data_IF_924134402504
#
_entry.id   IF_924134402504
#
_cell.length_a   1.000
_cell.length_b   1.000
_cell.length_c   1.000
_cell.angle_alpha   90.00
_cell.angle_beta   90.00
_cell.angle_gamma   90.00
#
_symmetry.space_group_name_H-M   'P 1'
#
loop_
_entity.id
_entity.type
_entity.pdbx_description
1 polymer ?
#
# COMPACT_ATOMS: atom_id res chain seq x y z
N UNK A 1 -10.59 -3.63 39.25
CA UNK A 1 -9.30 -2.98 38.32
C UNK A 1 -9.57 -1.77 39.07
N UNK A 2 -8.27 -1.24 39.94
CA UNK A 2 -7.89 0.45 39.85
C UNK A 2 -7.37 0.65 38.57
N UNK A 3 -8.62 1.80 37.68
CA UNK A 3 -7.92 2.15 36.65
C UNK A 3 -6.86 3.25 36.88
N UNK A 4 -6.15 3.02 36.74
CA UNK A 4 -4.67 4.25 37.10
C UNK A 4 -4.57 5.05 36.01
N UNK A 5 -5.11 6.39 36.17
CA UNK A 5 -4.86 7.02 35.04
C UNK A 5 -3.24 7.56 34.80
N UNK A 6 -3.30 7.22 33.44
CA UNK A 6 -2.32 7.35 32.57
C UNK A 6 -1.90 8.59 32.06
N UNK A 7 -0.80 8.81 31.66
CA UNK A 7 0.15 10.33 31.18
C UNK A 7 -0.21 9.61 30.02
N UNK A 8 -0.35 10.78 28.88
CA UNK A 8 -0.60 10.86 27.84
C UNK A 8 0.73 10.95 26.89
N UNK A 9 1.65 12.17 27.69
CA UNK A 9 3.03 12.21 27.25
C UNK A 9 4.10 11.16 27.61
N UNK A 10 3.64 10.43 28.98
CA UNK A 10 5.05 9.48 29.59
C UNK A 10 4.70 8.67 28.98
N UNK A 11 3.32 7.62 29.33
CA UNK A 11 2.49 6.50 28.96
C UNK A 11 2.93 6.00 30.90
N UNK A 12 2.69 7.00 31.69
CA UNK A 12 3.48 6.04 32.88
C UNK A 12 2.27 6.61 33.87
N UNK A 13 1.79 5.94 34.90
CA UNK A 13 0.77 6.51 35.87
C UNK A 13 0.67 7.94 36.55
N UNK A 14 -0.07 8.70 36.56
CA UNK A 14 -0.29 10.00 36.64
C UNK A 14 -0.01 9.98 38.19
N UNK A 15 0.62 10.66 39.10
CA UNK A 15 0.69 10.85 40.53
C UNK A 15 -0.30 12.00 40.56
N UNK A 16 -0.38 13.24 39.88
CA UNK A 16 -1.75 13.85 39.66
C UNK A 16 -2.04 14.45 38.29
N UNK A 17 -2.88 13.72 38.31
CA UNK A 17 -3.59 13.69 36.60
C UNK A 17 -4.60 14.91 36.79
N UNK A 18 -4.21 15.50 35.17
CA UNK A 18 -4.58 16.78 34.99
C UNK A 18 -5.13 16.71 33.88
N UNK A 19 -6.50 17.24 33.53
CA UNK A 19 -7.49 16.78 32.07
C UNK A 19 -7.04 18.60 31.24
N UNK A 20 -6.98 18.30 30.09
CA UNK A 20 -6.86 19.53 28.83
C UNK A 20 -8.42 19.22 28.40
N UNK A 21 -9.42 20.22 28.45
CA UNK A 21 -10.22 20.73 28.25
C UNK A 21 -10.22 20.53 26.57
N UNK A 22 -9.32 20.81 26.10
CA UNK A 22 -9.27 20.50 24.52
C UNK A 22 -9.15 19.76 24.14
N UNK A 23 -8.16 19.22 24.04
CA UNK A 23 -7.69 17.49 23.78
C UNK A 23 -8.84 16.44 24.44
N UNK A 24 -9.14 16.63 25.44
CA UNK A 24 -10.17 15.47 26.09
C UNK A 24 -9.36 14.36 26.98
N UNK A 25 -7.83 14.55 27.30
CA UNK A 25 -6.73 14.05 27.67
C UNK A 25 -6.12 13.82 28.81
N UNK A 26 -5.69 12.80 29.49
CA UNK A 26 -5.07 12.82 30.70
C UNK A 26 -3.49 12.89 31.05
N UNK A 27 -3.12 14.06 31.73
CA UNK A 27 -2.04 14.24 31.89
C UNK A 27 -1.22 14.02 33.17
N UNK A 28 -0.04 13.85 33.24
CA UNK A 28 0.86 14.54 34.67
C UNK A 28 0.68 15.95 34.75
N UNK A 29 0.65 16.73 36.05
CA UNK A 29 0.57 18.01 36.16
C UNK A 29 1.84 18.40 35.43
N UNK A 30 2.67 17.86 36.17
CA UNK A 30 4.79 18.26 35.93
C UNK A 30 4.95 18.17 34.51
N UNK A 31 4.01 17.56 33.95
CA UNK A 31 4.92 17.17 32.35
C UNK A 31 4.00 18.32 31.12
N UNK A 32 2.66 18.28 31.56
CA UNK A 32 1.98 19.64 31.10
C UNK A 32 2.20 20.67 31.48
N UNK A 33 2.41 20.89 32.39
CA UNK A 33 2.69 22.56 32.66
C UNK A 33 4.30 22.74 32.23
N UNK A 34 5.49 21.65 31.97
CA UNK A 34 6.01 21.84 31.71
C UNK A 34 6.70 22.31 29.89
N UNK A 35 5.37 21.28 29.02
CA UNK A 35 4.72 21.63 28.27
C UNK A 35 4.25 23.05 27.06
N UNK A 36 3.66 23.22 27.81
CA UNK A 36 2.70 24.80 27.79
C UNK A 36 3.66 26.03 28.46
N UNK A 37 4.72 25.65 28.99
CA UNK A 37 5.54 27.19 29.22
C UNK A 37 6.14 27.25 28.40
N UNK A 38 6.89 25.56 27.50
CA UNK A 38 7.74 25.82 26.32
C UNK A 38 7.36 25.68 24.96
N UNK A 39 6.00 25.61 24.79
CA UNK A 39 5.25 25.44 23.53
C UNK A 39 4.30 26.54 23.59
N UNK A 40 3.48 27.23 24.37
CA UNK A 40 2.31 27.27 24.77
C UNK A 40 0.74 26.46 24.04
N UNK A 41 0.98 25.34 23.88
CA UNK A 41 0.12 24.59 23.16
C UNK A 41 -0.17 22.89 23.71
N UNK A 42 -1.33 22.56 23.64
CA UNK A 42 -2.13 21.29 23.50
C UNK A 42 -1.00 20.20 22.61
N UNK A 43 -0.41 19.23 22.97
CA UNK A 43 0.53 18.49 22.90
C UNK A 43 0.04 17.41 22.06
N UNK A 44 -1.20 17.17 21.80
CA UNK A 44 -2.17 16.45 20.33
C UNK A 44 -2.88 17.06 19.48
N UNK A 45 -3.38 18.23 19.79
CA UNK A 45 -4.13 19.14 18.55
C UNK A 45 -3.79 20.36 18.79
N UNK A 46 -2.30 20.51 18.88
CA UNK A 46 -1.37 21.99 18.74
C UNK A 46 -2.77 23.14 19.02
N UNK A 47 -3.24 23.00 19.88
CA UNK A 47 -4.55 24.71 19.94
C UNK A 47 -3.76 25.19 21.05
N UNK A 48 -4.06 26.35 20.76
CA UNK A 48 -3.75 27.20 22.57
C UNK A 48 -4.35 26.61 23.77
N UNK A 49 -3.11 26.13 24.61
CA UNK A 49 -3.43 25.72 25.88
C UNK A 49 -2.68 26.61 27.28
N UNK A 50 -3.88 27.60 28.15
CA UNK A 50 -3.36 27.96 29.44
C UNK A 50 -3.27 27.31 30.69
N UNK A 51 -1.87 27.12 31.47
CA UNK A 51 -2.08 26.43 33.13
C UNK A 51 -3.27 26.90 32.95
N UNK A 52 -4.00 27.58 33.18
CA UNK A 52 -5.25 27.50 34.55
C UNK A 52 -6.47 27.11 33.56
N UNK A 53 -6.34 26.28 32.61
CA UNK A 53 -7.55 25.61 32.13
C UNK A 53 -7.72 24.22 32.24
N UNK A 54 -6.42 24.10 32.63
CA UNK A 54 -6.38 22.30 33.51
C UNK A 54 -6.81 22.42 34.54
N UNK A 55 -7.64 21.25 33.93
CA UNK A 55 -8.53 20.55 35.60
C UNK A 55 -8.14 19.36 35.84
N UNK A 56 -7.58 19.53 37.70
CA UNK A 56 -7.61 18.19 38.23
C UNK A 56 -8.36 17.34 38.48
N UNK A 57 -7.71 16.25 38.56
CA UNK A 57 -8.76 15.07 39.11
C UNK A 57 -8.51 14.76 40.05
N UNK A 58 -9.33 15.16 41.36
CA UNK A 58 -9.46 14.31 42.36
C UNK A 58 -9.13 13.24 42.72
N UNK A 59 -8.35 12.27 43.10
CA UNK A 59 -7.96 10.94 43.16
C UNK A 59 -8.23 10.25 44.91
N UNK A 60 -9.24 9.52 45.29
CA UNK A 60 -9.34 9.31 46.58
C UNK A 60 -8.62 8.21 46.60
N UNK A 61 -7.39 7.47 45.68
CA UNK A 61 -6.70 6.31 45.68
C UNK A 61 -5.31 6.94 45.31
N UNK A 62 -3.96 6.94 46.30
CA UNK A 62 -2.79 7.13 45.40
C UNK A 62 -2.03 5.94 44.70
N UNK A 63 -2.70 6.62 43.19
CA UNK A 63 -2.38 5.95 41.81
C UNK A 63 -0.59 5.72 41.54
N UNK A 64 -0.23 5.60 43.03
CA UNK A 64 1.28 5.78 42.79
C UNK A 64 1.37 3.86 42.55
N UNK A 65 2.30 3.18 41.53
CA UNK A 65 2.79 2.37 41.87
C UNK A 65 3.29 2.08 42.37
N UNK A 66 3.42 1.05 43.60
CA UNK A 66 3.92 0.77 44.57
C UNK A 66 5.67 0.84 44.45
N UNK A 67 6.18 1.67 45.02
CA UNK A 67 7.51 2.27 45.05
C UNK A 67 8.54 0.76 45.19
N UNK A 68 9.21 0.32 44.73
CA UNK A 68 10.20 -0.80 44.62
C UNK A 68 10.93 -0.75 45.68
N UNK A 69 10.80 -1.68 46.31
CA UNK A 69 11.48 -2.09 47.54
C UNK A 69 12.72 -2.32 47.62
N UNK A 70 13.66 -2.08 46.60
CA UNK A 70 14.95 -1.98 46.28
C UNK A 70 15.88 -0.93 46.50
N UNK A 71 14.95 1.02 47.18
CA UNK A 71 15.90 1.93 47.08
C UNK A 71 15.82 2.28 48.22
N UNK A 72 16.55 1.10 49.43
CA UNK A 72 16.31 1.25 50.59
C UNK A 72 17.52 2.06 51.36
N UNK A 73 18.84 1.86 50.55
CA UNK A 73 20.03 2.34 50.64
C UNK A 73 20.65 3.31 50.02
N UNK A 74 21.71 3.81 50.50
CA UNK A 74 22.27 4.99 49.27
C UNK A 74 23.31 4.21 48.24
N UNK A 75 23.85 2.94 48.20
CA UNK A 75 24.23 2.56 47.21
C UNK A 75 23.10 1.52 46.08
N UNK A 76 21.94 1.77 46.27
CA UNK A 76 20.78 0.89 45.47
C UNK A 76 20.52 1.84 45.55
N UNK A 77 20.59 2.99 46.09
CA UNK A 77 19.50 4.37 45.26
C UNK A 77 20.36 4.74 44.15
N UNK A 78 21.54 4.80 44.08
CA UNK A 78 22.83 4.92 42.72
C UNK A 78 23.15 4.48 41.75
N UNK A 79 22.29 2.82 42.15
CA UNK A 79 22.36 1.62 41.11
C UNK A 79 21.25 2.00 40.08
N UNK A 80 20.17 1.80 40.71
CA UNK A 80 19.02 2.47 39.75
C UNK A 80 19.14 3.97 39.37
N UNK A 81 19.79 5.12 39.99
CA UNK A 81 19.67 5.79 39.04
C UNK A 81 20.52 5.83 37.81
N UNK A 82 21.47 4.76 37.85
CA UNK A 82 22.49 4.48 36.44
C UNK A 82 21.87 4.19 35.59
N UNK A 83 21.09 2.48 35.94
CA UNK A 83 20.46 2.06 35.01
C UNK A 83 19.45 2.72 34.61
N UNK A 84 18.69 3.31 35.22
CA UNK A 84 17.67 4.29 34.07
C UNK A 84 18.11 5.44 33.41
N UNK A 85 19.54 6.16 33.94
CA UNK A 85 20.21 6.78 32.89
C UNK A 85 20.79 5.95 31.62
N UNK A 86 21.32 5.20 32.29
CA UNK A 86 21.97 4.15 30.47
C UNK A 86 20.72 3.70 30.01
N UNK A 87 19.38 3.34 30.47
CA UNK A 87 18.38 2.95 29.98
C UNK A 87 17.84 4.28 28.73
N UNK A 88 18.10 5.49 29.46
CA UNK A 88 17.59 6.77 28.78
C UNK A 88 18.28 7.26 27.71
N UNK A 89 19.56 6.50 27.76
CA UNK A 89 20.64 6.88 27.04
C UNK A 89 20.38 6.00 26.01
N UNK A 90 20.38 4.39 25.62
CA UNK A 90 20.31 3.78 25.12
C UNK A 90 18.96 3.57 24.09
N UNK A 91 18.01 3.90 24.96
CA UNK A 91 16.52 4.46 23.86
C UNK A 91 16.63 5.88 23.25
N UNK A 92 17.53 6.81 23.63
CA UNK A 92 17.58 8.09 22.78
C UNK A 92 18.63 7.68 21.73
N UNK A 93 19.84 6.63 21.91
CA UNK A 93 20.93 6.77 20.82
C UNK A 93 19.53 5.48 19.72
N UNK A 94 19.00 4.95 20.00
CA UNK A 94 18.20 3.79 19.68
C UNK A 94 16.93 4.36 18.73
N UNK A 95 16.32 5.42 19.03
CA UNK A 95 15.86 6.27 18.59
C UNK A 95 15.69 6.91 17.15
N UNK A 96 17.22 7.85 17.52
CA UNK A 96 17.59 8.30 16.47
C UNK A 96 18.03 7.66 15.44
N UNK A 97 19.03 5.93 16.13
CA UNK A 97 18.89 5.45 14.41
C UNK A 97 18.17 5.02 13.89
N UNK A 98 16.59 4.96 14.50
CA UNK A 98 15.23 3.98 14.05
C UNK A 98 14.97 5.70 12.87
N UNK A 99 15.11 6.56 13.40
CA UNK A 99 14.43 8.14 12.42
C UNK A 99 15.54 7.92 11.76
N UNK A 100 16.92 8.22 11.45
CA UNK A 100 17.85 7.88 10.45
C UNK A 100 17.12 7.07 9.37
N UNK A 101 17.09 5.63 9.91
CA UNK A 101 16.78 4.33 8.97
C UNK A 101 15.07 4.91 8.43
N UNK A 102 14.33 5.01 9.49
CA UNK A 102 13.09 5.87 8.69
C UNK A 102 13.41 6.58 7.62
N UNK A 103 14.00 7.69 7.51
CA UNK A 103 13.94 8.67 6.59
C UNK A 103 14.98 8.20 5.24
N UNK A 104 15.81 6.89 5.26
CA UNK A 104 16.52 6.78 4.02
C UNK A 104 15.61 5.56 3.46
N UNK A 105 14.64 4.78 4.07
CA UNK A 105 13.46 3.92 3.74
C UNK A 105 12.65 4.86 2.91
N UNK A 106 12.64 5.50 3.48
CA UNK A 106 11.18 7.00 2.93
C UNK A 106 11.92 7.39 1.73
N UNK A 107 12.97 7.67 1.86
CA UNK A 107 13.76 8.50 0.40
C UNK A 107 13.78 7.19 -0.69
N UNK A 108 13.89 6.17 -0.28
CA UNK A 108 14.30 5.04 -1.28
C UNK A 108 13.27 4.67 -1.68
N UNK A 109 11.91 5.16 -0.87
CA UNK A 109 10.71 4.75 -1.17
C UNK A 109 9.90 5.52 -2.13
N UNK A 110 9.74 6.82 -2.32
CA UNK A 110 10.10 7.91 -2.89
C UNK A 110 10.43 8.58 -4.09
N UNK A 111 12.06 7.66 -4.06
CA UNK A 111 12.59 7.17 -5.91
C UNK A 111 11.64 6.22 -6.27
N UNK A 112 11.26 5.31 -5.83
CA UNK A 112 11.08 4.27 -6.51
C UNK A 112 9.26 4.50 -7.11
N UNK A 113 8.67 5.24 -6.17
CA UNK A 113 7.55 6.08 -6.38
C UNK A 113 7.72 7.06 -7.38
N UNK A 114 8.59 7.68 -8.01
CA UNK A 114 8.62 8.53 -9.00
C UNK A 114 8.73 7.59 -10.42
N UNK A 115 9.89 6.36 -10.20
CA UNK A 115 10.04 5.38 -11.22
C UNK A 115 9.13 4.52 -11.58
N UNK A 116 8.02 4.14 -10.45
CA UNK A 116 6.67 3.89 -11.02
C UNK A 116 5.95 4.69 -11.89
N UNK A 117 5.80 5.63 -11.22
CA UNK A 117 5.07 7.10 -12.51
C UNK A 117 5.58 6.94 -13.54
N UNK A 118 6.61 6.90 -13.77
CA UNK A 118 7.13 6.92 -15.12
C UNK A 118 7.05 5.79 -16.25
N UNK A 119 7.51 4.53 -15.27
CA UNK A 119 6.28 3.12 -15.82
C UNK A 119 4.80 3.44 -16.45
N UNK A 120 3.90 4.26 -15.56
CA UNK A 120 2.80 3.61 -15.67
C UNK A 120 2.27 4.94 -16.84
N UNK A 121 3.17 6.20 -16.75
CA UNK A 121 2.75 6.97 -17.96
C UNK A 121 3.20 6.50 -19.18
N UNK A 122 4.59 5.56 -19.13
CA UNK A 122 4.66 4.95 -20.25
C UNK A 122 3.45 4.53 -20.97
N UNK A 123 3.39 3.19 -20.51
CA UNK A 123 2.25 2.15 -20.30
C UNK A 123 0.91 2.40 -20.74
N UNK A 124 0.33 3.48 -20.09
CA UNK A 124 -0.78 4.66 -20.42
C UNK A 124 -0.57 4.68 -21.89
N UNK A 125 0.32 5.56 -22.23
CA UNK A 125 0.40 6.10 -23.51
C UNK A 125 -0.12 4.71 -24.52
N UNK A 126 0.71 3.43 -24.46
CA UNK A 126 0.80 2.87 -25.20
C UNK A 126 -0.28 1.66 -24.71
N UNK A 127 -1.00 1.95 -24.45
CA UNK A 127 -2.35 1.48 -23.71
C UNK A 127 -3.36 2.31 -24.57
N UNK A 128 -2.84 3.46 -24.74
CA UNK A 128 -4.19 4.91 -25.38
C UNK A 128 -4.15 4.16 -26.80
N UNK A 129 -2.83 3.95 -26.95
CA UNK A 129 -2.23 4.05 -28.85
C UNK A 129 -2.84 2.72 -29.37
N UNK A 130 -2.98 1.53 -28.81
CA UNK A 130 -3.36 0.38 -28.33
C UNK A 130 -4.77 0.34 -28.93
N UNK A 131 -5.85 1.27 -28.10
CA UNK A 131 -6.98 1.58 -28.17
C UNK A 131 -7.16 1.82 -28.98
N UNK A 132 -6.59 2.54 -29.61
CA UNK A 132 -6.78 3.60 -30.68
C UNK A 132 -6.90 2.82 -32.21
N UNK A 133 -5.39 2.32 -32.09
CA UNK A 133 -5.50 1.34 -32.86
C UNK A 133 -6.48 0.49 -33.19
N UNK A 134 -6.87 -0.22 -32.31
CA UNK A 134 -8.27 -0.98 -32.52
C UNK A 134 -9.62 -0.29 -32.88
N UNK A 135 -9.73 1.06 -32.40
CA UNK A 135 -11.14 1.49 -32.65
C UNK A 135 -10.76 2.17 -34.06
N UNK A 136 -9.93 2.09 -35.00
CA UNK A 136 -9.55 2.77 -36.17
C UNK A 136 -9.69 1.33 -37.12
N UNK A 137 -9.72 -0.38 -36.36
CA UNK A 137 -10.02 -1.17 -37.26
C UNK A 137 -11.26 -1.91 -37.03
N UNK A 138 -11.82 -1.17 -36.32
CA UNK A 138 -13.76 -1.58 -36.29
C UNK A 138 -14.53 -1.38 -37.15
N UNK A 139 -14.22 -0.40 -38.10
CA UNK A 139 -15.40 -0.03 -39.36
C UNK A 139 -15.03 -1.28 -40.50
N UNK A 140 -14.18 -2.53 -40.25
CA UNK A 140 -13.96 -3.01 -41.39
C UNK A 140 -14.89 -4.97 -41.34
N UNK A 141 -15.04 -4.56 -39.66
CA UNK A 141 -15.85 -5.62 -39.42
C UNK A 141 -17.71 -6.12 -39.31
N UNK A 142 -18.08 -4.98 -39.74
CA UNK A 142 -19.41 -4.68 -40.10
C UNK A 142 -19.25 -4.42 -41.74
N UNK A 143 -18.82 -5.76 -42.09
CA UNK A 143 -19.07 -6.28 -43.52
C UNK A 143 -19.97 -7.04 -43.47
N UNK A 144 -21.24 -5.85 -43.89
CA UNK A 144 -22.97 -6.38 -44.54
C UNK A 144 -22.60 -7.71 -45.31
N UNK A 145 -23.41 -9.08 -43.97
CA UNK A 145 -23.46 -10.21 -45.06
C UNK A 145 -24.58 -10.07 -46.32
N UNK A 146 -24.41 -9.60 -47.33
CA UNK A 146 -25.33 -8.64 -48.11
C UNK A 146 -24.28 -8.48 -49.26
N UNK A 147 -23.31 -9.24 -50.05
CA UNK A 147 -22.95 -9.22 -51.55
C UNK A 147 -21.80 -10.15 -51.85
N UNK A 148 -21.89 -11.02 -51.95
CA UNK A 148 -20.67 -12.07 -52.46
C UNK A 148 -20.49 -11.81 -53.41
N UNK A 149 -19.83 -11.03 -54.62
CA UNK A 149 -19.68 -10.80 -55.36
C UNK A 149 -18.07 -11.39 -56.13
N UNK A 150 -17.62 -11.97 -56.33
CA UNK A 150 -16.50 -12.67 -56.73
C UNK A 150 -15.66 -11.49 -57.52
N UNK A 151 -14.27 -10.79 -57.05
CA UNK A 151 -13.44 -9.86 -57.77
C UNK A 151 -12.36 -10.21 -56.79
N UNK A 152 -11.50 -10.97 -57.00
CA UNK A 152 -10.19 -11.77 -56.49
C UNK A 152 -9.29 -10.61 -57.70
N UNK A 153 -8.81 -9.16 -56.96
CA UNK A 153 -8.06 -8.31 -57.79
C UNK A 153 -6.78 -8.52 -57.13
N UNK A 154 -5.87 -9.49 -58.44
CA UNK A 154 -4.63 -9.79 -58.13
C UNK A 154 -3.90 -8.17 -58.16
N UNK A 155 -3.17 -7.69 -57.28
CA UNK A 155 -2.33 -6.97 -57.36
C UNK A 155 -0.92 -7.59 -57.49
N UNK A 156 -0.84 -7.44 -58.42
CA UNK A 156 0.76 -7.75 -59.30
C UNK A 156 1.85 -6.75 -59.06
N UNK A 157 1.97 -6.21 -57.46
CA UNK A 157 3.44 -5.41 -57.39
C UNK A 157 5.07 -6.42 -57.92
N UNK A 158 5.52 -6.65 -58.63
CA UNK A 158 6.61 -7.02 -59.27
C UNK A 158 8.06 -6.70 -58.23
N UNK A 159 7.83 -7.71 -57.09
CA UNK A 159 8.92 -7.40 -55.76
C UNK A 159 10.08 -8.71 -57.08
N UNK A 160 10.89 -8.26 -57.77
CA UNK A 160 11.96 -8.40 -58.07
C UNK A 160 12.76 -9.56 -56.71
N UNK A 161 12.62 -10.34 -56.60
CA UNK A 161 14.34 -10.90 -56.10
C UNK A 161 14.25 -12.58 -55.05
N UNK A 162 12.25 -12.56 -55.36
CA UNK A 162 12.02 -14.02 -54.85
C UNK A 162 12.60 -15.36 -55.49
N UNK A 163 12.98 -16.51 -56.08
CA UNK A 163 13.34 -17.15 -56.31
C UNK A 163 12.07 -18.20 -56.40
N UNK A 164 11.69 -18.63 -57.39
CA UNK A 164 10.45 -19.03 -57.90
C UNK A 164 9.87 -20.26 -56.96
N UNK A 165 11.20 -21.28 -56.64
CA UNK A 165 11.05 -22.77 -56.01
C UNK A 165 10.74 -21.82 -54.08
N UNK A 166 11.01 -20.71 -53.76
CA UNK A 166 10.41 -20.13 -52.38
C UNK A 166 9.19 -19.88 -52.76
N UNK A 167 8.45 -19.15 -53.54
CA UNK A 167 7.47 -18.63 -53.62
C UNK A 167 6.02 -20.02 -53.68
N UNK A 168 6.63 -20.65 -54.41
CA UNK A 168 6.30 -22.51 -54.55
C UNK A 168 6.00 -23.01 -53.04
N UNK A 169 7.18 -22.47 -52.24
CA UNK A 169 7.16 -23.14 -50.84
C UNK A 169 5.97 -22.12 -50.08
N UNK A 170 6.23 -21.05 -49.86
CA UNK A 170 4.96 -20.44 -49.19
C UNK A 170 3.92 -20.27 -49.69
N UNK A 171 3.48 -20.62 -50.93
CA UNK A 171 2.02 -21.19 -50.77
C UNK A 171 1.77 -22.59 -50.61
N UNK A 172 2.62 -23.12 -50.62
CA UNK A 172 2.53 -24.84 -49.95
C UNK A 172 2.23 -24.55 -48.35
N UNK A 173 3.38 -23.46 -47.71
CA UNK A 173 3.38 -23.69 -46.27
C UNK A 173 1.39 -23.10 -46.07
N UNK A 174 1.27 -21.76 -46.65
CA UNK A 174 0.12 -21.22 -46.28
C UNK A 174 -1.27 -22.08 -46.44
N UNK A 175 -1.30 -22.82 -47.37
CA UNK A 175 -2.29 -23.71 -47.76
C UNK A 175 -2.69 -24.72 -46.48
N UNK A 176 -0.90 -25.04 -45.96
CA UNK A 176 -1.34 -26.64 -44.64
C UNK A 176 -1.36 -25.86 -43.89
N UNK A 177 -1.29 -24.69 -43.54
CA UNK A 177 -1.42 -24.15 -42.42
C UNK A 177 -2.86 -23.14 -42.02
N UNK A 178 -3.75 -23.39 -43.48
CA UNK A 178 -5.05 -22.86 -43.51
C UNK A 178 -5.70 -24.25 -42.76
N UNK A 179 -5.55 -25.24 -43.87
CA UNK A 179 -5.86 -26.47 -43.26
C UNK A 179 -6.09 -26.55 -41.75
N UNK A 180 -4.58 -26.58 -41.38
CA UNK A 180 -4.60 -26.77 -39.68
C UNK A 180 -5.22 -25.77 -38.98
N UNK A 181 -5.73 -24.63 -39.22
CA UNK A 181 -6.20 -23.48 -38.75
C UNK A 181 -7.93 -24.15 -38.82
N UNK A 182 -8.45 -24.36 -39.44
CA UNK A 182 -9.56 -25.12 -39.64
C UNK A 182 -9.92 -26.55 -39.34
N UNK A 183 -9.06 -27.51 -38.65
CA UNK A 183 -8.79 -27.93 -37.72
C UNK A 183 -8.84 -28.14 -36.33
N UNK A 184 -7.76 -26.88 -35.65
CA UNK A 184 -8.21 -26.03 -34.55
C UNK A 184 -8.94 -25.29 -33.94
N UNK A 185 -9.74 -25.27 -35.10
CA UNK A 185 -11.01 -24.04 -34.78
C UNK A 185 -12.55 -25.42 -34.56
N UNK A 186 -12.02 -26.80 -35.04
CA UNK A 186 -13.31 -27.77 -35.32
C UNK A 186 -13.69 -28.66 -33.72
N UNK A 187 -11.97 -28.70 -33.30
CA UNK A 187 -12.02 -29.57 -31.71
C UNK A 187 -11.79 -28.34 -31.02
N UNK A 188 -12.64 -28.42 -29.85
CA UNK A 188 -12.51 -27.73 -28.91
C UNK A 188 -11.50 -28.69 -27.70
N UNK A 189 -10.89 -27.66 -27.09
CA UNK A 189 -10.11 -28.40 -25.84
C UNK A 189 -10.88 -29.47 -24.96
N UNK A 190 -9.96 -30.32 -25.35
CA UNK A 190 -10.74 -31.36 -24.12
C UNK A 190 -11.21 -31.47 -23.01
N UNK A 191 -10.68 -30.02 -22.52
CA UNK A 191 -10.41 -29.76 -20.94
C UNK A 191 -11.59 -28.62 -20.40
N UNK A 192 -12.30 -28.14 -22.31
CA UNK A 192 -13.81 -27.38 -21.75
C UNK A 192 -14.79 -28.21 -21.90
N UNK A 193 -15.36 -28.46 -20.60
CA UNK A 193 -16.81 -28.91 -20.19
C UNK A 193 -17.74 -28.89 -21.96
N UNK A 194 -18.50 -29.86 -21.97
CA UNK A 194 -19.30 -28.96 -23.25
C UNK A 194 -20.97 -28.28 -22.44
N UNK A 195 -21.33 -27.43 -23.40
CA UNK A 195 -22.61 -26.44 -22.80
C UNK A 195 -23.76 -27.42 -22.38
N UNK A 196 -23.62 -28.43 -22.86
CA UNK A 196 -24.72 -29.27 -22.04
C UNK A 196 -24.43 -30.03 -20.64
N UNK A 197 -23.09 -30.21 -20.51
CA UNK A 197 -22.95 -30.71 -18.97
C UNK A 197 -22.52 -29.40 -18.15
N UNK A 198 -22.71 -28.07 -18.30
CA UNK A 198 -22.79 -27.03 -17.95
C UNK A 198 -23.96 -26.74 -17.32
N UNK A 199 -25.26 -27.24 -17.82
CA UNK A 199 -26.47 -26.85 -17.73
C UNK A 199 -26.57 -28.41 -16.54
N UNK A 200 -25.71 -29.11 -16.50
CA UNK A 200 -26.25 -30.29 -15.32
C UNK A 200 -25.61 -30.08 -13.87
N UNK A 201 -24.81 -28.72 -13.62
CA UNK A 201 -24.26 -28.59 -12.76
C UNK A 201 -25.28 -28.18 -11.30
N UNK A 202 -25.06 -28.46 -10.40
CA UNK A 202 -26.11 -28.05 -8.94
C UNK A 202 -25.29 -27.31 -8.16
N UNK A 203 -25.68 -26.25 -7.36
CA UNK A 203 -24.87 -25.90 -6.19
C UNK A 203 -24.81 -26.75 -4.65
N UNK A 204 -24.30 -27.01 -4.43
CA UNK A 204 -23.78 -27.84 -3.25
C UNK A 204 -23.78 -26.59 -2.39
N UNK A 205 -24.58 -26.88 -0.91
CA UNK A 205 -24.72 -25.08 -0.14
C UNK A 205 -23.57 -26.08 0.88
N UNK A 206 -22.40 -25.15 1.34
CA UNK A 206 -21.52 -25.15 2.42
C UNK A 206 -22.38 -24.08 3.45
#
# INVERSE_FOLDING_TARGET
>A
MSTLYTCSISGEPAEVPVLSPVSGRIFEKRLIVKYINENGTDPFKNEELTIDQLVEIKTDVANAMPRTITATSIPSMLKVLQDEWDACMLNSFMLREQLQNARQELSHTLYQHDAACRVIARLSKELNAAREALSTLKPQAAVDVGNIQDEMETVDEGVQGINEVVLKKLQDKAATLTVARKQRGKNLPEALSKPEQVKTFMQIAC
#
